data_IF_201569983481
#
_entry.id   IF_201569983481
#
_cell.length_a   1.000
_cell.length_b   1.000
_cell.length_c   1.000
_cell.angle_alpha   90.00
_cell.angle_beta   90.00
_cell.angle_gamma   90.00
#
_symmetry.space_group_name_H-M   'P 1'
#
loop_
_entity.id
_entity.type
_entity.pdbx_description
1 polymer ?
#
# COMPACT_ATOMS: atom_id res chain seq x y z
N UNK A 1 -16.87 3.77 -9.31
CA UNK A 1 -15.77 3.22 -8.30
C UNK A 1 -15.25 5.13 -7.32
N UNK A 2 -15.66 5.20 -6.34
CA UNK A 2 -15.27 6.21 -5.49
C UNK A 2 -13.91 6.74 -6.03
N UNK A 3 -12.82 7.44 -6.40
CA UNK A 3 -11.82 7.69 -6.32
C UNK A 3 -10.69 8.39 -5.29
N UNK A 4 -11.71 8.36 -3.94
CA UNK A 4 -11.22 8.84 -3.16
C UNK A 4 -9.49 8.52 -2.50
N UNK A 5 -8.66 9.09 -2.45
CA UNK A 5 -7.11 8.64 -2.16
C UNK A 5 -6.67 9.79 -1.57
N UNK A 6 -5.66 9.81 -0.76
CA UNK A 6 -5.31 10.63 0.16
C UNK A 6 -3.65 11.13 -0.69
N UNK A 7 -3.08 12.00 -0.61
CA UNK A 7 -3.78 13.37 -0.59
C UNK A 7 -4.84 13.60 -1.93
N UNK A 8 -5.78 14.57 -1.60
CA UNK A 8 -6.77 14.42 -2.72
C UNK A 8 -6.07 15.60 -4.42
N UNK A 9 -6.49 15.25 -5.23
CA UNK A 9 -5.91 15.79 -6.59
C UNK A 9 -5.60 17.05 -6.18
N UNK A 10 -6.05 18.25 -5.66
CA UNK A 10 -6.44 19.55 -5.00
C UNK A 10 -4.76 19.87 -4.09
N UNK A 11 -4.90 18.97 -3.36
CA UNK A 11 -3.46 18.96 -1.84
C UNK A 11 -2.34 18.73 -2.91
N UNK A 12 -2.25 17.54 -3.98
CA UNK A 12 -1.77 16.83 -4.49
C UNK A 12 -0.94 18.00 -5.28
N UNK A 13 -1.60 18.63 -5.91
CA UNK A 13 -1.19 20.25 -6.32
C UNK A 13 -0.64 20.83 -6.06
N UNK A 14 -1.37 21.24 -4.39
CA UNK A 14 -0.06 22.01 -3.60
C UNK A 14 0.68 21.71 -3.41
N UNK A 15 1.20 20.43 -3.06
CA UNK A 15 2.18 19.92 -2.57
C UNK A 15 3.02 20.09 -3.80
N UNK A 16 2.99 19.30 -5.16
CA UNK A 16 4.01 19.87 -6.32
C UNK A 16 4.96 20.83 -6.18
N UNK A 17 4.85 22.07 -5.71
CA UNK A 17 5.28 23.55 -5.68
C UNK A 17 6.75 23.07 -4.97
N UNK A 18 6.97 21.86 -3.79
CA UNK A 18 7.94 22.03 -2.96
C UNK A 18 8.18 20.36 -2.85
N UNK A 19 8.00 19.40 -3.41
CA UNK A 19 8.19 18.08 -3.77
C UNK A 19 8.10 17.68 -4.65
N UNK A 20 9.12 16.36 -5.07
CA UNK A 20 9.39 16.03 -6.52
C UNK A 20 7.89 14.85 -6.71
N UNK A 21 8.36 13.94 -5.68
CA UNK A 21 7.21 12.67 -5.22
C UNK A 21 6.39 13.01 -4.28
N UNK A 22 5.19 12.69 -4.51
CA UNK A 22 3.89 12.67 -3.60
C UNK A 22 3.34 11.37 -3.72
N UNK A 23 3.37 10.44 -2.06
CA UNK A 23 2.51 9.31 -2.46
C UNK A 23 1.10 9.64 -1.91
N UNK A 24 0.37 8.87 -3.13
CA UNK A 24 -0.89 9.03 -3.30
C UNK A 24 -1.40 7.23 -2.50
N UNK A 25 -2.51 7.36 -1.34
CA UNK A 25 -2.61 6.23 -1.12
C UNK A 25 -3.75 6.07 -0.56
N UNK A 26 -4.74 4.45 -0.20
CA UNK A 26 -5.74 4.57 -0.10
C UNK A 26 -6.04 3.79 0.85
N UNK A 27 -6.70 3.63 1.82
CA UNK A 27 -6.96 2.68 3.26
C UNK A 27 -8.18 1.78 2.68
N UNK A 28 -8.07 0.32 2.75
CA UNK A 28 -8.97 -0.56 2.43
C UNK A 28 -8.82 -1.27 3.61
N UNK A 29 -10.25 -1.64 4.09
CA UNK A 29 -10.72 -2.90 4.69
C UNK A 29 -10.34 -4.32 4.56
N UNK A 30 -9.08 -4.81 5.35
CA UNK A 30 -8.45 -5.91 4.42
C UNK A 30 -9.12 -6.98 5.99
N UNK A 31 -9.20 -6.78 7.10
CA UNK A 31 -9.34 -7.61 8.58
C UNK A 31 -9.62 -9.44 7.93
N UNK A 32 -9.61 -9.79 6.79
CA UNK A 32 -9.94 -11.33 6.28
C UNK A 32 -8.62 -11.24 5.10
N UNK A 33 -7.25 -10.21 5.10
CA UNK A 33 -6.44 -10.87 4.15
C UNK A 33 -4.88 -10.93 5.10
N UNK A 34 -4.35 -12.20 4.96
CA UNK A 34 -3.02 -11.87 5.35
C UNK A 34 -2.20 -11.77 4.59
N UNK A 35 -0.99 -11.26 5.28
CA UNK A 35 0.21 -10.34 3.65
C UNK A 35 0.20 -11.25 2.50
N UNK A 36 0.50 -12.37 2.54
CA UNK A 36 0.45 -13.40 1.65
C UNK A 36 -0.47 -13.86 0.73
N UNK A 37 -1.73 -13.38 0.96
CA UNK A 37 -2.86 -12.95 0.23
C UNK A 37 -2.98 -11.83 -0.59
N UNK A 38 -2.95 -11.03 0.48
CA UNK A 38 -2.71 -9.64 -0.17
C UNK A 38 -1.89 -9.93 -1.09
N UNK A 39 -0.74 -9.82 -0.98
CA UNK A 39 0.27 -10.25 -2.39
C UNK A 39 -0.20 -10.73 -3.76
N UNK A 40 -0.70 -11.66 -3.12
CA UNK A 40 -1.44 -12.46 -4.44
C UNK A 40 -2.48 -12.24 -5.14
N UNK A 41 -3.51 -10.97 -4.35
CA UNK A 41 -4.16 -10.34 -5.21
C UNK A 41 -3.72 -9.30 -5.64
N UNK A 42 -2.65 -8.54 -5.30
CA UNK A 42 -1.80 -7.29 -5.63
C UNK A 42 -0.91 -7.39 -6.87
N UNK A 43 -0.36 -8.59 -6.52
CA UNK A 43 0.78 -9.02 -7.96
C UNK A 43 0.43 -10.54 -8.57
N UNK A 44 -0.10 -10.49 -9.78
CA UNK A 44 -0.40 -11.32 -10.92
C UNK A 44 0.77 -12.34 -11.00
N UNK A 45 0.49 -13.42 -11.44
CA UNK A 45 1.93 -14.16 -11.58
C UNK A 45 2.59 -13.50 -13.16
N UNK A 46 4.15 -14.16 -12.88
CA UNK A 46 4.74 -13.45 -13.62
C UNK A 46 4.74 -11.17 -13.67
N UNK A 47 4.62 -10.65 -12.85
CA UNK A 47 4.83 -9.41 -12.58
C UNK A 47 5.43 -8.98 -11.73
N UNK A 48 6.47 -8.24 -11.79
CA UNK A 48 7.55 -7.69 -10.49
C UNK A 48 7.15 -7.39 -9.43
N UNK A 49 7.20 -8.07 -8.15
CA UNK A 49 7.20 -7.55 -7.36
C UNK A 49 7.59 -8.26 -6.19
N UNK A 50 7.88 -7.72 -4.49
CA UNK A 50 8.26 -8.15 -3.54
C UNK A 50 7.31 -8.31 -2.42
N UNK A 51 7.32 -9.38 -1.26
CA UNK A 51 6.64 -9.64 -0.09
C UNK A 51 7.98 -9.38 1.02
N UNK A 52 7.54 -8.04 1.82
CA UNK A 52 8.73 -8.61 2.91
C UNK A 52 7.58 -8.64 3.96
N UNK A 53 7.92 -9.84 4.74
CA UNK A 53 7.15 -10.38 5.75
C UNK A 53 8.58 -10.46 7.16
N UNK A 54 8.65 -9.63 8.24
CA UNK A 54 9.18 -9.45 9.54
C UNK A 54 8.68 -10.48 10.30
N UNK A 55 10.02 -11.52 10.77
CA UNK A 55 9.98 -12.74 11.91
C UNK A 55 10.85 -11.93 12.83
N UNK A 56 10.08 -11.17 13.81
CA UNK A 56 10.33 -11.06 14.96
C UNK A 56 10.38 -12.43 15.96
N UNK A 57 11.20 -13.40 16.45
CA UNK A 57 11.23 -14.37 17.25
C UNK A 57 9.85 -15.27 17.14
N UNK A 58 9.69 -16.27 15.76
CA UNK A 58 9.17 -16.95 15.86
C UNK A 58 7.31 -17.33 16.22
N UNK A 59 6.64 -15.82 17.14
CA UNK A 59 5.45 -16.03 17.63
C UNK A 59 5.08 -14.83 17.49
N UNK A 60 5.53 -13.43 16.86
CA UNK A 60 4.55 -12.77 16.14
C UNK A 60 4.98 -11.58 15.26
N UNK A 61 3.95 -11.20 14.27
CA UNK A 61 4.38 -10.51 13.33
C UNK A 61 3.92 -9.50 13.82
N UNK A 62 5.16 -8.22 12.86
CA UNK A 62 5.50 -7.42 13.07
C UNK A 62 4.41 -6.62 12.30
N UNK A 63 4.25 -5.32 13.51
CA UNK A 63 3.21 -4.02 13.06
C UNK A 63 3.89 -3.01 11.62
#
# INVERSE_FOLDING_TARGET
MRSDCTPTREESRGLASTHALIPLYREVLADMLTPVRAYSLLCPPNTPGFLLESVEGGERLAR
#
